data_IF_012763982994
#
_entry.id   IF_012763982994
#
_cell.length_a   1.000
_cell.length_b   1.000
_cell.length_c   1.000
_cell.angle_alpha   90.00
_cell.angle_beta   90.00
_cell.angle_gamma   90.00
#
_symmetry.space_group_name_H-M   'P 1'
#
loop_
_entity.id
_entity.type
_entity.pdbx_description
1 polymer ?
#
# COMPACT_ATOMS: atom_id res chain seq x y z
N UNK A 1 24.06 6.76 -4.24
CA UNK A 1 24.04 5.23 -4.82
C UNK A 1 24.01 5.07 -6.05
N UNK A 2 24.31 4.61 -7.12
CA UNK A 2 24.75 4.77 -8.47
C UNK A 2 23.39 3.70 -9.13
N UNK A 3 22.58 3.71 -10.07
CA UNK A 3 21.50 2.76 -10.23
C UNK A 3 22.38 1.96 -11.13
N UNK A 4 22.92 0.97 -10.47
CA UNK A 4 23.73 0.00 -11.40
C UNK A 4 23.07 -1.30 -11.38
N UNK A 5 23.13 -2.11 -12.57
CA UNK A 5 22.49 -3.15 -13.10
C UNK A 5 22.11 -3.98 -11.41
N UNK A 6 23.09 -4.76 -10.53
CA UNK A 6 22.64 -5.03 -9.53
C UNK A 6 21.68 -4.67 -8.96
N UNK A 7 21.23 -3.43 -8.83
CA UNK A 7 19.69 -3.11 -8.27
C UNK A 7 18.89 -3.60 -8.96
N UNK A 8 18.71 -3.44 -9.94
CA UNK A 8 18.15 -4.15 -10.68
C UNK A 8 17.59 -5.50 -10.65
N UNK A 9 18.51 -6.45 -10.72
CA UNK A 9 18.56 -8.32 -10.05
C UNK A 9 18.02 -8.28 -8.70
N UNK A 10 18.34 -7.29 -7.68
CA UNK A 10 18.24 -7.67 -6.56
C UNK A 10 16.42 -7.07 -6.62
N UNK A 11 16.23 -6.17 -7.05
CA UNK A 11 15.04 -5.52 -7.47
C UNK A 11 14.09 -6.96 -7.55
N UNK A 12 14.16 -7.44 -9.00
CA UNK A 12 13.46 -8.29 -9.32
C UNK A 12 13.22 -9.57 -8.65
N UNK A 13 14.66 -9.71 -8.08
CA UNK A 13 14.30 -11.43 -7.44
C UNK A 13 13.84 -11.22 -5.58
N UNK A 14 13.36 -9.91 -4.94
CA UNK A 14 12.87 -9.52 -4.12
C UNK A 14 11.42 -9.21 -4.06
N UNK A 15 10.63 -9.72 -5.26
CA UNK A 15 9.59 -9.81 -5.57
C UNK A 15 8.64 -10.92 -5.44
N UNK A 16 9.83 -12.17 -5.21
CA UNK A 16 9.27 -13.42 -4.89
C UNK A 16 9.25 -13.39 -3.30
N UNK A 17 10.19 -12.59 -2.74
CA UNK A 17 10.47 -13.12 -1.44
C UNK A 17 9.30 -11.83 -0.20
N UNK A 18 9.19 -11.26 -0.97
CA UNK A 18 8.62 -10.01 -0.73
C UNK A 18 7.39 -10.56 0.75
N UNK A 19 6.87 -11.84 -0.06
CA UNK A 19 5.33 -12.22 0.54
C UNK A 19 6.12 -13.03 2.07
N UNK A 20 7.10 -13.62 1.65
CA UNK A 20 7.35 -14.07 3.12
C UNK A 20 7.49 -12.72 4.77
N UNK A 21 8.13 -11.88 3.81
CA UNK A 21 8.60 -10.61 5.10
C UNK A 21 7.37 -10.66 5.91
N UNK A 22 5.48 -10.82 5.31
CA UNK A 22 4.54 -10.69 6.02
C UNK A 22 4.35 -11.27 7.07
N UNK A 23 4.54 -12.75 6.77
CA UNK A 23 4.47 -14.33 8.20
C UNK A 23 6.18 -13.45 9.08
N UNK A 24 6.79 -12.75 8.93
CA UNK A 24 7.70 -12.31 9.95
C UNK A 24 7.28 -10.80 10.08
N UNK A 25 6.58 -10.08 9.59
CA UNK A 25 6.32 -9.37 10.72
C UNK A 25 4.98 -9.36 11.19
N UNK A 26 3.94 -10.63 11.33
CA UNK A 26 3.32 -10.84 12.12
C UNK A 26 3.65 -11.70 13.45
N UNK A 27 4.70 -12.02 13.50
CA UNK A 27 5.98 -12.83 14.46
C UNK A 27 6.05 -11.42 15.32
N UNK A 28 6.23 -10.39 14.98
CA UNK A 28 6.82 -9.19 15.81
C UNK A 28 5.80 -8.15 15.48
N UNK A 29 4.59 -8.59 15.74
CA UNK A 29 3.06 -7.95 16.16
C UNK A 29 2.88 -6.32 14.98
N UNK A 30 3.23 -7.08 13.39
CA UNK A 30 3.12 -6.08 12.75
C UNK A 30 1.99 -6.38 11.55
N UNK A 31 0.81 -5.94 10.99
CA UNK A 31 0.06 -6.65 10.25
C UNK A 31 0.68 -5.40 8.96
N UNK A 32 0.88 -6.54 7.94
CA UNK A 32 1.35 -5.87 6.56
C UNK A 32 -0.08 -6.09 5.58
N UNK A 33 -0.38 -5.89 4.21
CA UNK A 33 -1.19 -5.62 3.43
C UNK A 33 -0.26 -4.97 2.10
N UNK A 34 -0.88 -5.68 1.02
CA UNK A 34 -0.46 -5.00 -0.38
C UNK A 34 -1.80 -4.60 -1.07
N UNK A 35 -2.18 -3.52 -1.92
CA UNK A 35 -3.48 -2.59 -2.41
C UNK A 35 -2.84 -2.38 -3.37
N UNK A 36 -3.98 -2.29 -4.55
CA UNK A 36 -3.09 -1.96 -5.86
C UNK A 36 -4.89 -0.77 -6.31
N UNK A 37 -4.11 -0.13 -7.87
CA UNK A 37 -5.32 0.18 -8.42
C UNK A 37 -4.57 1.07 -10.17
N UNK A 38 -5.58 0.81 -10.65
CA UNK A 38 -5.04 2.13 -12.42
C UNK A 38 -5.85 2.77 -12.04
N UNK A 39 -4.80 4.44 -12.55
CA UNK A 39 -5.35 5.69 -12.55
C UNK A 39 -4.36 6.24 -14.06
N UNK A 40 -5.28 7.60 -14.24
CA UNK A 40 -4.84 8.29 -15.59
C UNK A 40 -3.71 9.38 -14.88
N UNK A 41 -2.56 9.44 -15.96
CA UNK A 41 -1.24 9.71 -16.03
C UNK A 41 -1.33 10.98 -14.92
N UNK A 42 -1.95 11.88 -15.36
CA UNK A 42 -2.67 13.26 -14.75
C UNK A 42 -2.67 13.19 -13.21
N UNK A 43 -3.11 12.07 -12.82
CA UNK A 43 -3.59 12.29 -11.55
C UNK A 43 -2.79 11.20 -10.31
N UNK A 44 -1.77 10.58 -11.64
CA UNK A 44 -0.67 9.54 -10.76
C UNK A 44 -0.14 10.09 -9.39
N UNK A 45 0.53 10.78 -9.31
CA UNK A 45 1.03 11.77 -8.04
C UNK A 45 0.71 12.10 -7.11
N UNK A 46 -0.76 12.59 -6.93
CA UNK A 46 -1.86 13.03 -6.33
C UNK A 46 -2.04 11.93 -5.51
N UNK A 47 -2.74 10.95 -6.45
CA UNK A 47 -3.35 9.64 -5.87
C UNK A 47 -2.45 9.27 -5.16
N UNK A 48 -0.90 8.95 -5.12
CA UNK A 48 -0.11 8.54 -4.26
C UNK A 48 0.33 9.07 -2.61
N UNK A 49 0.16 10.91 -3.69
CA UNK A 49 0.67 11.48 -2.32
C UNK A 49 -0.93 11.10 -1.23
N UNK A 50 -2.10 11.09 -1.54
CA UNK A 50 -3.29 11.43 -1.06
C UNK A 50 -3.49 10.31 -0.25
N UNK A 51 -3.27 9.15 -0.88
CA UNK A 51 -3.56 8.06 -0.40
C UNK A 51 -2.70 7.51 0.71
N UNK A 52 -1.36 7.79 0.56
CA UNK A 52 -0.20 7.74 1.68
C UNK A 52 -1.03 8.80 2.53
N UNK A 53 -1.18 9.64 2.97
CA UNK A 53 -1.60 11.00 3.72
C UNK A 53 -2.84 10.59 4.45
N UNK A 54 -3.37 9.65 3.68
CA UNK A 54 -5.09 9.19 4.08
C UNK A 54 -4.29 7.99 5.56
N UNK A 55 -3.84 7.02 4.58
CA UNK A 55 -3.40 5.75 5.94
C UNK A 55 -2.68 6.41 6.83
N UNK A 56 -1.56 7.22 7.23
CA UNK A 56 -1.16 8.13 8.29
C UNK A 56 -1.94 9.07 8.94
N UNK A 57 -3.36 9.70 8.52
CA UNK A 57 -4.52 10.00 9.06
C UNK A 57 -5.38 8.99 9.84
N UNK A 58 -5.67 7.76 9.42
CA UNK A 58 -6.08 7.24 9.59
C UNK A 58 -5.35 5.91 11.29
N UNK A 59 -4.39 5.93 10.96
CA UNK A 59 -3.43 5.29 11.43
C UNK A 59 -3.25 6.19 13.49
N UNK A 60 -3.34 7.46 13.03
CA UNK A 60 -3.11 8.38 13.70
C UNK A 60 -4.84 8.20 14.65
N UNK A 61 -6.49 8.17 13.83
CA UNK A 61 -7.06 8.32 14.40
C UNK A 61 -7.36 7.57 15.69
N UNK A 62 -7.08 6.30 14.97
CA UNK A 62 -6.88 4.82 15.52
C UNK A 62 -5.81 4.50 16.55
N UNK A 63 -5.51 6.07 17.58
CA UNK A 63 -4.97 6.16 18.17
C UNK A 63 -3.28 4.81 18.07
N UNK A 64 -2.76 4.64 17.21
CA UNK A 64 -1.56 3.91 17.19
C UNK A 64 -0.40 4.38 17.14
N UNK A 65 0.30 4.32 17.92
CA UNK A 65 1.61 4.98 18.95
C UNK A 65 2.37 5.50 17.19
N UNK A 66 2.72 4.75 16.59
CA UNK A 66 3.76 4.97 15.58
C UNK A 66 3.31 5.32 14.10
N UNK A 67 3.37 6.04 13.45
CA UNK A 67 3.09 5.79 11.68
C UNK A 67 2.90 4.77 11.21
N UNK A 68 1.84 4.59 10.16
CA UNK A 68 2.33 3.43 9.49
C UNK A 68 3.45 3.43 8.15
N UNK A 69 4.20 2.13 8.04
CA UNK A 69 5.05 2.54 6.72
C UNK A 69 3.82 2.48 5.83
N UNK A 70 4.03 3.27 5.08
CA UNK A 70 2.65 3.53 3.46
C UNK A 70 4.16 3.78 2.32
N UNK A 71 4.04 2.84 1.39
CA UNK A 71 4.88 3.15 0.17
C UNK A 71 4.03 2.88 -1.23
N UNK A 72 4.32 2.92 -1.79
CA UNK A 72 3.54 2.80 -3.51
C UNK A 72 4.93 2.76 -4.60
N UNK A 73 4.65 2.49 -5.64
CA UNK A 73 5.54 2.12 -6.60
C UNK A 73 4.56 1.71 -8.28
N UNK A 74 4.95 2.37 -8.83
CA UNK A 74 4.36 2.62 -10.30
C UNK A 74 5.04 0.74 -11.30
N UNK A 75 4.00 0.13 -11.00
CA UNK A 75 4.40 -1.45 -11.30
C UNK A 75 3.87 -1.71 -13.05
N UNK A 76 3.01 -1.14 -13.65
CA UNK A 76 2.99 -1.28 -15.38
C UNK A 76 2.28 0.43 -15.52
N UNK A 77 2.73 0.72 -16.82
CA UNK A 77 2.64 1.77 -17.68
C UNK A 77 1.56 1.24 -18.92
N UNK A 78 0.97 2.14 -19.56
CA UNK A 78 0.01 2.58 -20.66
C UNK A 78 -0.19 3.40 -21.36
N UNK A 79 -0.86 3.63 -22.47
CA UNK A 79 -0.91 4.92 -22.99
C UNK A 79 -1.82 6.19 -22.40
N UNK A 80 -2.82 5.65 -21.13
CA UNK A 80 -3.88 6.35 -20.95
C UNK A 80 -3.63 6.36 -19.20
N UNK A 81 -2.45 5.97 -18.89
CA UNK A 81 -2.68 5.65 -17.53
C UNK A 81 -1.45 4.41 -17.20
N UNK A 82 -1.32 4.45 -15.38
CA UNK A 82 -0.35 3.54 -15.13
C UNK A 82 -1.23 2.33 -13.66
N UNK A 83 -0.66 1.36 -13.41
CA UNK A 83 -1.02 0.73 -12.25
C UNK A 83 -0.02 0.86 -11.17
N UNK A 84 -0.46 1.68 -10.15
CA UNK A 84 -0.14 1.81 -8.58
C UNK A 84 0.13 0.68 -7.55
N UNK A 85 1.15 0.49 -7.46
CA UNK A 85 0.98 -0.85 -5.98
C UNK A 85 1.44 0.19 -5.13
N UNK A 86 0.64 -0.28 -3.78
CA UNK A 86 0.69 0.32 -2.43
C UNK A 86 1.10 -0.87 -1.66
N UNK A 87 2.08 -0.92 -0.74
CA UNK A 87 2.33 -1.65 0.86
C UNK A 87 1.90 -0.70 2.02
N UNK A 88 1.22 -1.39 3.01
CA UNK A 88 1.04 -0.38 4.39
C UNK A 88 1.14 -1.39 5.24
N UNK A 89 2.07 -1.26 6.33
CA UNK A 89 1.92 -2.02 7.46
C UNK A 89 1.86 -1.22 8.48
N UNK A 90 1.75 -1.19 9.97
CA UNK A 90 1.66 -0.69 11.11
C UNK A 90 1.82 -1.94 12.14
N UNK A 91 2.67 -1.46 13.75
CA UNK A 91 2.37 -2.42 15.05
C UNK A 91 0.85 -2.14 15.20
N UNK A 92 0.55 -3.53 15.92
CA UNK A 92 -0.81 -3.68 16.19
C UNK A 92 -1.26 -3.84 17.67
N UNK A 93 0.09 -4.11 18.52
CA UNK A 93 0.02 -3.56 20.10
C UNK A 93 -0.51 -2.33 20.59
N UNK A 94 -1.72 -2.79 21.55
CA UNK A 94 -2.42 -2.29 22.38
C UNK A 94 -4.28 -1.78 21.61
N UNK A 95 -4.16 -2.83 20.20
CA UNK A 95 -5.10 -2.70 19.78
C UNK A 95 -6.41 -3.62 20.31
N UNK A 96 -7.37 -3.10 20.30
CA UNK A 96 -8.49 -4.47 21.06
C UNK A 96 -8.85 -5.56 19.76
N UNK A 97 -8.96 -4.83 18.86
CA UNK A 97 -9.25 -5.48 17.53
C UNK A 97 -8.41 -5.03 16.53
N UNK A 98 -7.45 -5.97 15.92
CA UNK A 98 -6.69 -5.33 15.30
C UNK A 98 -6.98 -5.13 13.80
N UNK A 99 -7.77 -6.77 13.54
CA UNK A 99 -8.28 -7.00 12.78
C UNK A 99 -9.21 -5.67 11.55
N UNK A 100 -10.28 -5.54 12.46
CA UNK A 100 -11.30 -4.45 12.53
C UNK A 100 -10.20 -3.34 12.01
N UNK A 101 -9.34 -2.96 12.97
CA UNK A 101 -8.73 -1.67 12.67
C UNK A 101 -7.98 -1.54 11.52
N UNK A 102 -7.19 -2.53 11.48
CA UNK A 102 -6.83 -3.17 9.93
C UNK A 102 -7.83 -2.29 8.92
N UNK A 103 -9.03 -3.31 8.24
CA UNK A 103 -10.14 -3.59 7.60
C UNK A 103 -10.33 -1.62 7.31
N UNK A 104 -10.83 -1.34 8.25
CA UNK A 104 -11.28 0.24 8.43
C UNK A 104 -10.78 1.12 7.82
N UNK A 105 -8.70 0.72 7.99
CA UNK A 105 -8.07 1.74 7.41
C UNK A 105 -7.55 1.42 6.31
N UNK A 106 -7.74 0.18 5.71
CA UNK A 106 -7.42 -0.28 4.01
C UNK A 106 -8.91 0.35 3.22
N UNK A 107 -10.37 0.23 4.07
CA UNK A 107 -11.41 0.97 2.99
C UNK A 107 -11.28 2.48 3.02
N UNK A 108 -10.91 3.01 3.96
CA UNK A 108 -10.54 4.69 3.84
C UNK A 108 -9.44 5.00 2.86
N UNK A 109 -8.64 3.87 3.00
CA UNK A 109 -7.55 3.94 1.88
C UNK A 109 -7.87 3.65 0.28
N UNK A 110 -9.08 2.62 0.04
CA UNK A 110 -9.74 2.34 -0.92
C UNK A 110 -10.68 3.77 -1.75
N UNK A 111 -11.50 4.30 -0.24
CA UNK A 111 -12.26 5.36 -0.47
C UNK A 111 -11.18 6.57 -0.96
N UNK A 112 -10.35 6.54 -0.72
CA UNK A 112 -9.31 7.72 -1.43
C UNK A 112 -8.67 7.58 -2.69
N UNK A 113 -8.40 6.40 -2.69
CA UNK A 113 -8.38 6.08 -4.01
C UNK A 113 -8.79 6.16 -5.17
N UNK A 114 -10.33 5.76 -5.09
CA UNK A 114 -11.50 6.36 -5.82
C UNK A 114 -12.15 8.12 -5.54
N UNK A 115 -11.90 8.67 -4.70
CA UNK A 115 -11.71 9.77 -4.63
C UNK A 115 -10.65 10.90 -5.47
N UNK A 116 -9.03 10.02 -5.37
CA UNK A 116 -8.32 10.83 -6.58
C UNK A 116 -8.49 10.42 -7.76
N UNK A 117 -9.45 9.19 -8.30
CA UNK A 117 -9.75 8.53 -9.65
C UNK A 117 -8.99 7.67 -9.82
N UNK A 118 -8.63 6.48 -9.06
CA UNK A 118 -8.15 5.43 -9.19
C UNK A 118 -9.24 4.68 -9.36
N UNK A 119 -9.18 3.27 -10.25
CA UNK A 119 -10.15 2.19 -10.16
C UNK A 119 -10.17 1.28 -8.96
N UNK A 120 -11.24 0.67 -8.75
CA UNK A 120 -11.88 -0.31 -7.90
C UNK A 120 -10.47 -1.34 -7.64
N UNK A 121 -9.83 -1.72 -8.67
CA UNK A 121 -8.22 -2.97 -8.80
C UNK A 121 -8.35 -2.94 -10.29
N UNK A 122 -7.38 -3.02 -10.27
CA UNK A 122 -6.31 -3.53 -11.72
C UNK A 122 -6.08 -4.75 -11.63
N UNK A 123 -5.91 -5.79 -11.27
CA UNK A 123 -5.71 -6.99 -11.11
C UNK A 123 -5.78 -7.59 -10.06
N UNK A 124 -6.08 -7.68 -8.66
CA UNK A 124 -6.68 -8.11 -7.40
C UNK A 124 -8.08 -8.61 -7.49
N UNK A 125 -8.85 -8.05 -8.69
CA UNK A 125 -10.63 -7.89 -8.74
C UNK A 125 -11.51 -7.36 -7.34
N UNK A 126 -12.45 -7.96 -7.80
CA UNK A 126 -13.45 -7.61 -6.69
C UNK A 126 -13.60 -8.10 -5.73
N UNK A 127 -14.05 -8.22 -4.35
CA UNK A 127 -14.63 -9.22 -3.82
C UNK A 127 -16.55 -9.07 -4.01
N UNK A 128 -16.91 -10.16 -4.51
CA UNK A 128 -18.54 -9.90 -4.52
C UNK A 128 -19.03 -10.19 -3.11
#
# INVERSE_FOLDING_TARGET
>A
MAAGEDNGKRGYMLTYVIAYIRDLGLDYGVVSESFETSVPWDRVVDLCRNVKDRIQREVRNHGIQFPAFASCRVTQSYDVGACVYFYFAFGYHGLSDPVHTYESIEAAARDEIIASGGSISHHHGGSA
#
